data_IF_491057474996
#
_entry.id   IF_491057474996
#
_cell.length_a   1.000
_cell.length_b   1.000
_cell.length_c   1.000
_cell.angle_alpha   90.00
_cell.angle_beta   90.00
_cell.angle_gamma   90.00
#
_symmetry.space_group_name_H-M   'P 1'
#
loop_
_entity.id
_entity.type
_entity.pdbx_description
1 polymer ?
#
# COMPACT_ATOMS: atom_id res chain seq x y z
N UNK A 1 3.09 31.99 17.14
CA UNK A 1 3.11 30.72 16.50
C UNK A 1 1.99 30.25 15.34
N UNK A 2 2.30 31.18 13.80
CA UNK A 2 0.96 30.86 12.92
C UNK A 2 1.31 28.92 12.48
N UNK A 3 -0.17 28.36 12.76
CA UNK A 3 -0.21 27.17 12.37
C UNK A 3 -0.26 27.07 10.95
N UNK A 4 -0.13 27.24 9.91
CA UNK A 4 0.02 27.29 8.40
C UNK A 4 -1.32 25.83 8.59
N UNK A 5 -2.51 26.19 7.86
CA UNK A 5 -3.34 25.11 7.60
C UNK A 5 -2.82 23.88 7.08
N UNK A 6 -2.71 22.93 6.95
CA UNK A 6 -2.30 21.18 6.38
C UNK A 6 -2.87 20.94 4.96
N UNK A 7 -1.95 21.06 3.41
CA UNK A 7 -2.87 21.09 2.39
C UNK A 7 -3.87 19.99 2.38
N UNK A 8 -3.35 19.00 3.10
CA UNK A 8 -4.26 17.35 3.11
C UNK A 8 -5.28 17.14 4.62
N UNK A 9 -6.51 17.33 4.58
CA UNK A 9 -6.77 16.88 5.34
C UNK A 9 -7.37 15.30 5.70
N UNK A 10 -7.37 14.71 7.12
CA UNK A 10 -7.81 13.39 7.06
C UNK A 10 -9.31 13.29 6.28
N UNK A 11 -10.19 14.59 6.38
CA UNK A 11 -11.56 14.19 5.44
C UNK A 11 -10.80 13.96 4.28
N UNK A 12 -10.02 14.45 3.58
CA UNK A 12 -9.59 14.45 1.94
C UNK A 12 -8.94 12.86 1.96
N UNK A 13 -8.42 12.34 2.52
CA UNK A 13 -8.24 11.03 2.66
C UNK A 13 -9.23 9.89 2.37
N UNK A 14 -10.46 10.35 3.37
CA UNK A 14 -11.15 9.64 3.85
C UNK A 14 -12.49 9.22 2.12
N UNK A 15 -12.28 10.44 1.80
CA UNK A 15 -13.22 10.55 0.80
C UNK A 15 -12.64 9.83 -0.42
N UNK A 16 -11.13 10.52 -0.66
CA UNK A 16 -10.67 9.66 -1.92
C UNK A 16 -10.50 8.32 -1.54
N UNK A 17 -10.47 7.79 -0.55
CA UNK A 17 -10.36 5.89 0.00
C UNK A 17 -12.14 5.39 -0.63
N UNK A 18 -13.04 6.35 -0.07
CA UNK A 18 -14.54 5.47 -0.61
C UNK A 18 -14.67 6.17 -1.98
N UNK A 19 -14.14 6.81 -2.04
CA UNK A 19 -14.67 7.28 -3.62
C UNK A 19 -14.06 5.72 -4.82
N UNK A 20 -12.34 5.35 -4.46
CA UNK A 20 -12.06 4.61 -4.72
C UNK A 20 -12.74 2.96 -4.79
N UNK A 21 -13.09 3.16 -3.18
CA UNK A 21 -13.48 1.59 -3.69
C UNK A 21 -15.30 1.69 -3.69
N UNK A 22 -16.21 2.77 -3.18
CA UNK A 22 -17.36 2.90 -4.34
C UNK A 22 -16.95 2.28 -5.82
N UNK A 23 -16.11 2.95 -6.37
CA UNK A 23 -15.88 2.94 -7.79
C UNK A 23 -15.39 0.72 -8.35
N UNK A 24 -15.51 0.13 -6.94
CA UNK A 24 -14.97 -1.05 -6.73
C UNK A 24 -13.69 -1.35 -6.65
N UNK A 25 -12.85 -0.42 -6.85
CA UNK A 25 -11.41 -0.47 -6.33
C UNK A 25 -10.89 -1.35 -5.12
N UNK A 26 -10.60 -2.26 -4.90
CA UNK A 26 -9.32 -3.16 -4.12
C UNK A 26 -7.89 -2.40 -3.53
N UNK A 27 -8.92 -1.04 -2.16
CA UNK A 27 -7.76 -0.45 -1.75
C UNK A 27 -6.57 -1.37 -1.06
N UNK A 28 -5.28 -1.04 -1.33
CA UNK A 28 -4.54 -2.07 -0.71
C UNK A 28 -3.22 -0.79 0.01
N UNK A 29 -2.88 0.56 -0.66
CA UNK A 29 -1.58 1.22 0.23
C UNK A 29 -2.72 2.50 -0.29
N UNK A 30 -2.13 3.84 0.52
CA UNK A 30 -2.75 5.26 0.58
C UNK A 30 -1.42 5.62 0.97
N UNK A 31 -0.73 6.36 0.07
CA UNK A 31 0.36 6.71 0.66
C UNK A 31 -0.20 8.65 0.28
N UNK A 32 0.49 9.50 0.88
CA UNK A 32 -0.13 10.61 1.58
C UNK A 32 1.24 11.84 1.37
N UNK A 33 1.61 12.70 0.10
CA UNK A 33 2.74 13.74 0.04
C UNK A 33 1.87 14.87 0.76
N UNK A 34 2.40 15.26 2.12
CA UNK A 34 1.83 16.53 2.86
C UNK A 34 2.23 17.19 2.44
N UNK A 35 3.92 17.94 1.15
CA UNK A 35 3.87 19.10 0.88
C UNK A 35 3.45 19.41 -0.25
N UNK A 36 2.86 18.42 -1.14
CA UNK A 36 2.64 18.72 -2.78
C UNK A 36 0.64 18.73 -2.25
N UNK A 37 0.38 18.25 -1.37
CA UNK A 37 -0.91 17.77 -0.98
C UNK A 37 -1.42 16.86 -2.18
N UNK A 38 -0.59 15.66 -2.13
CA UNK A 38 -0.94 14.90 -3.63
C UNK A 38 -1.31 13.74 -2.39
N UNK A 39 -2.32 13.03 -2.78
CA UNK A 39 -3.53 11.49 -2.54
C UNK A 39 -3.02 10.33 -3.51
N UNK A 40 -1.98 9.25 -3.18
CA UNK A 40 -1.68 8.34 -4.19
C UNK A 40 -2.81 6.86 -3.61
N UNK A 41 -3.75 6.83 -4.47
CA UNK A 41 -4.31 5.28 -4.05
C UNK A 41 -3.80 4.10 -4.80
N UNK A 42 -3.49 2.86 -4.41
CA UNK A 42 -2.97 1.94 -4.65
C UNK A 42 -3.78 1.16 -4.82
N UNK A 43 -4.73 0.28 -5.63
CA UNK A 43 -5.26 -0.59 -5.72
C UNK A 43 -4.95 -1.72 -5.99
N UNK A 44 -5.75 -3.43 -6.29
CA UNK A 44 -5.20 -4.29 -7.04
C UNK A 44 -5.95 -5.52 -5.55
N UNK A 45 -5.71 -6.87 -6.66
CA UNK A 45 -5.85 -8.27 -5.72
C UNK A 45 -4.86 -8.07 -4.78
N UNK A 46 -5.09 -8.58 -3.63
CA UNK A 46 -3.93 -9.16 -2.51
C UNK A 46 -3.18 -10.23 -3.07
N UNK A 47 -1.65 -9.01 -3.83
CA UNK A 47 -0.57 -9.65 -4.25
C UNK A 47 -0.08 -10.06 -2.65
N UNK A 48 0.53 -11.41 -2.78
CA UNK A 48 1.16 -11.75 -1.60
C UNK A 48 2.35 -11.03 -1.97
N UNK A 49 3.04 -9.75 -0.83
CA UNK A 49 4.25 -9.23 -0.98
C UNK A 49 5.44 -10.44 0.03
N UNK A 50 5.72 -11.41 -1.20
CA UNK A 50 6.70 -11.93 -1.00
C UNK A 50 8.01 -11.75 -2.11
N UNK A 51 9.02 -11.47 -1.63
CA UNK A 51 10.08 -11.33 -2.67
C UNK A 51 10.48 -13.07 -1.77
N UNK A 52 10.33 -13.99 -2.64
CA UNK A 52 10.92 -15.32 -2.37
C UNK A 52 12.36 -14.79 -2.58
N UNK A 53 13.22 -14.99 -1.69
CA UNK A 53 14.64 -14.96 -1.83
C UNK A 53 14.37 -16.53 -3.02
N UNK A 54 15.52 -16.51 -3.76
CA UNK A 54 16.02 -17.87 -4.25
C UNK A 54 16.32 -18.81 -3.08
N UNK A 55 16.80 -18.92 -2.24
CA UNK A 55 16.83 -19.67 -0.92
C UNK A 55 15.83 -19.86 -0.27
N UNK A 56 14.67 -18.78 -0.24
CA UNK A 56 13.14 -19.29 0.64
C UNK A 56 12.46 -20.14 -0.35
N UNK A 57 12.64 -19.67 -1.57
CA UNK A 57 11.98 -21.20 -2.91
C UNK A 57 12.62 -22.08 -3.25
N UNK A 58 13.95 -22.39 -2.58
CA UNK A 58 14.74 -23.65 -2.72
C UNK A 58 14.00 -24.55 -1.39
N UNK A 59 14.10 -23.94 -0.26
CA UNK A 59 13.82 -24.06 1.02
C UNK A 59 12.66 -24.99 0.94
N UNK A 60 11.71 -24.34 0.78
CA UNK A 60 10.24 -24.80 0.24
C UNK A 60 10.01 -25.39 -0.22
N UNK A 61 10.62 -26.05 -1.11
CA UNK A 61 10.37 -27.23 -2.36
C UNK A 61 10.91 -28.75 -1.65
N UNK A 62 11.35 -28.41 -0.36
CA UNK A 62 11.16 -30.39 0.76
C UNK A 62 12.45 -30.76 0.41
N UNK A 63 13.28 -30.30 -0.41
CA UNK A 63 15.14 -31.03 -0.85
C UNK A 63 15.46 -31.20 -0.39
N UNK A 64 15.54 -30.20 0.76
CA UNK A 64 16.47 -29.98 2.17
C UNK A 64 17.03 -31.09 2.84
N UNK A 65 18.00 -32.29 1.97
CA UNK A 65 18.48 -33.07 2.40
C UNK A 65 20.28 -32.84 3.14
N UNK A 66 20.78 -32.81 4.37
CA UNK A 66 21.73 -32.76 4.24
C UNK A 66 23.09 -33.67 3.50
N UNK A 67 24.04 -33.44 3.47
CA UNK A 67 24.77 -34.05 2.95
C UNK A 67 25.66 -34.89 4.03
#
# INVERSE_FOLDING_TARGET
MSRRKPLITQADVSRAVKGAQSAGLKVQRVEVDPATGRIVVVSGDDLPVKPLDEFEAWKAKGNAHSA
#
